data_IF_294876692495
#
_entry.id   IF_294876692495
#
_cell.length_a   1.000
_cell.length_b   1.000
_cell.length_c   1.000
_cell.angle_alpha   90.00
_cell.angle_beta   90.00
_cell.angle_gamma   90.00
#
_symmetry.space_group_name_H-M   'P 1'
#
loop_
_entity.id
_entity.type
_entity.pdbx_description
1 polymer ?
#
# COMPACT_ATOMS: atom_id res chain seq x y z
N UNK A 1 -23.02 34.72 32.54
CA UNK A 1 -22.05 34.85 31.29
C UNK A 1 -21.10 34.52 31.60
N UNK A 2 -20.64 35.09 32.32
CA UNK A 2 -18.64 34.96 32.70
C UNK A 2 -18.52 33.30 32.42
N UNK A 3 -18.85 32.18 32.72
CA UNK A 3 -18.97 30.88 32.78
C UNK A 3 -18.97 30.46 31.21
N UNK A 4 -19.70 31.01 30.37
CA UNK A 4 -19.82 30.99 28.70
C UNK A 4 -19.04 31.13 27.94
N UNK A 5 -18.05 32.52 28.49
CA UNK A 5 -17.08 32.61 27.96
C UNK A 5 -16.12 32.10 28.06
N UNK A 6 -16.07 31.25 29.26
CA UNK A 6 -14.99 30.76 29.78
C UNK A 6 -14.60 29.37 28.47
N UNK A 7 -15.83 28.57 28.38
CA UNK A 7 -16.00 27.52 27.97
C UNK A 7 -15.79 27.87 25.99
N UNK A 8 -15.74 28.98 25.42
CA UNK A 8 -16.06 30.04 23.99
C UNK A 8 -14.53 29.28 24.10
N UNK A 9 -13.36 29.73 24.92
CA UNK A 9 -12.33 30.36 25.13
C UNK A 9 -11.09 28.90 24.73
N UNK A 10 -12.15 28.18 25.71
CA UNK A 10 -11.00 26.44 25.90
C UNK A 10 -11.79 25.43 24.30
N UNK A 11 -12.74 25.95 24.20
CA UNK A 11 -12.71 25.36 22.78
C UNK A 11 -12.18 25.96 21.37
N UNK A 12 -11.88 26.96 21.41
CA UNK A 12 -10.65 27.73 20.67
C UNK A 12 -9.05 27.43 20.57
N UNK A 13 -8.80 26.75 21.81
CA UNK A 13 -7.64 26.27 21.85
C UNK A 13 -7.16 24.64 21.70
N UNK A 14 -8.57 24.13 20.95
CA UNK A 14 -8.76 22.55 20.82
C UNK A 14 -8.83 22.28 18.86
N UNK A 15 -8.88 23.49 18.31
CA UNK A 15 -8.66 23.73 16.87
C UNK A 15 -7.31 23.66 16.37
N UNK A 16 -6.14 23.76 17.09
CA UNK A 16 -5.19 23.78 17.29
C UNK A 16 -4.41 22.28 16.97
N UNK A 17 -4.81 21.30 17.38
CA UNK A 17 -4.91 19.63 16.84
C UNK A 17 -5.46 19.10 15.71
N UNK A 18 -4.61 20.05 14.74
CA UNK A 18 -4.48 19.22 13.08
C UNK A 18 -3.48 18.25 13.36
N UNK A 19 -3.61 17.40 12.52
CA UNK A 19 -2.30 16.36 12.72
C UNK A 19 -1.26 16.68 12.61
N UNK A 20 -0.30 16.37 12.97
CA UNK A 20 1.11 16.24 13.21
C UNK A 20 1.62 15.19 12.34
N UNK A 21 1.09 15.47 11.06
CA UNK A 21 1.50 15.24 9.57
C UNK A 21 1.75 16.17 8.59
N UNK A 22 1.23 17.15 8.80
CA UNK A 22 1.26 18.75 7.74
C UNK A 22 2.51 19.66 8.75
N UNK A 23 3.11 19.24 9.16
CA UNK A 23 4.57 19.78 9.91
C UNK A 23 5.70 19.27 8.84
N UNK A 24 6.28 20.63 8.61
CA UNK A 24 7.05 20.42 7.70
C UNK A 24 8.04 19.11 7.24
N UNK A 25 8.11 18.30 6.73
CA UNK A 25 8.53 17.22 6.32
C UNK A 25 10.77 17.83 6.24
N UNK A 26 10.97 17.38 7.09
CA UNK A 26 12.50 17.46 6.83
C UNK A 26 13.12 16.92 5.66
N UNK A 27 14.39 18.03 4.77
CA UNK A 27 14.99 17.29 3.94
C UNK A 27 15.05 15.90 3.35
N UNK A 28 15.77 15.41 5.04
CA UNK A 28 16.25 13.86 5.40
C UNK A 28 14.90 13.02 5.23
N UNK A 29 13.86 13.56 6.27
CA UNK A 29 12.47 12.95 5.89
C UNK A 29 11.84 12.63 4.18
N UNK A 30 11.65 13.96 3.99
CA UNK A 30 11.58 13.68 2.16
C UNK A 30 11.94 12.40 2.16
N UNK A 31 13.80 12.68 1.63
CA UNK A 31 14.54 11.80 1.07
C UNK A 31 14.13 10.59 1.46
N UNK A 32 14.15 10.14 2.69
CA UNK A 32 13.86 8.77 3.08
C UNK A 32 12.17 8.36 2.72
N UNK A 33 11.41 9.44 2.73
CA UNK A 33 10.15 9.21 2.11
C UNK A 33 10.03 8.77 0.75
N UNK A 34 11.05 9.43 0.18
CA UNK A 34 11.35 9.43 -1.65
C UNK A 34 12.29 7.79 -1.74
N UNK A 35 12.98 7.84 -1.12
CA UNK A 35 13.98 6.47 -1.49
C UNK A 35 13.06 5.35 -0.94
N UNK A 36 12.06 4.78 0.08
CA UNK A 36 10.96 4.20 0.42
C UNK A 36 10.49 3.80 -0.62
N UNK A 37 9.72 5.58 -1.35
CA UNK A 37 8.47 5.48 -2.46
C UNK A 37 9.38 4.37 -3.57
N UNK A 38 10.61 4.81 -3.66
CA UNK A 38 11.73 4.26 -5.09
C UNK A 38 11.57 2.49 -4.86
N UNK A 39 11.74 2.22 -3.92
CA UNK A 39 12.08 0.52 -3.33
C UNK A 39 10.50 0.36 -3.55
N UNK A 40 9.40 0.84 -3.14
CA UNK A 40 7.87 0.19 -3.24
C UNK A 40 7.55 -0.12 -4.94
N UNK A 41 7.91 0.76 -5.64
CA UNK A 41 7.95 0.78 -7.03
C UNK A 41 8.54 -0.29 -7.80
N UNK A 42 9.76 -0.50 -6.99
CA UNK A 42 10.96 -1.66 -7.51
C UNK A 42 10.09 -3.10 -7.32
N UNK A 43 9.59 -2.97 -6.05
CA UNK A 43 9.10 -4.31 -5.57
C UNK A 43 7.76 -4.63 -6.15
N UNK A 44 6.93 -3.45 -6.46
CA UNK A 44 5.37 -3.52 -7.51
C UNK A 44 6.15 -4.41 -8.52
N UNK A 45 7.02 -3.90 -9.65
CA UNK A 45 7.43 -4.26 -10.52
C UNK A 45 7.74 -5.25 -10.84
N UNK A 46 8.47 -5.87 -9.68
CA UNK A 46 8.78 -7.04 -9.49
C UNK A 46 7.98 -8.37 -9.43
N UNK A 47 6.70 -7.83 -8.20
CA UNK A 47 5.74 -8.60 -8.45
C UNK A 47 4.75 -8.49 -9.77
N UNK A 48 4.49 -7.61 -9.95
CA UNK A 48 4.09 -7.96 -11.73
C UNK A 48 4.35 -8.44 -12.71
N UNK A 49 6.03 -8.68 -12.89
CA UNK A 49 6.88 -9.80 -13.35
C UNK A 49 6.62 -11.17 -12.87
N UNK A 50 6.51 -11.50 -11.67
CA UNK A 50 6.21 -12.75 -11.53
C UNK A 50 5.10 -12.73 -11.75
N UNK A 51 3.71 -12.31 -11.53
CA UNK A 51 2.45 -12.82 -11.92
C UNK A 51 2.34 -12.81 -13.28
N UNK A 52 2.98 -12.22 -14.58
CA UNK A 52 3.28 -12.26 -15.83
C UNK A 52 4.11 -14.12 -16.14
N UNK A 53 5.07 -14.28 -15.42
CA UNK A 53 5.51 -15.52 -15.41
C UNK A 53 4.32 -16.70 -14.90
N UNK A 54 4.02 -16.88 -14.15
CA UNK A 54 2.87 -17.53 -12.93
C UNK A 54 1.99 -17.64 -14.35
N UNK A 55 1.23 -16.46 -15.14
CA UNK A 55 0.18 -16.89 -16.11
C UNK A 55 0.88 -17.74 -17.31
N UNK A 56 2.33 -17.15 -17.67
CA UNK A 56 2.92 -18.05 -18.87
C UNK A 56 2.97 -19.66 -18.48
N UNK A 57 3.08 -20.03 -17.07
CA UNK A 57 3.27 -21.26 -16.81
C UNK A 57 1.80 -22.10 -16.73
N UNK A 58 1.18 -21.41 -16.20
CA UNK A 58 -0.14 -21.76 -16.50
C UNK A 58 -0.46 -22.35 -17.65
N UNK A 59 -0.41 -21.04 -18.71
CA UNK A 59 -1.03 -21.47 -20.07
C UNK A 59 -0.12 -22.73 -20.63
N UNK A 60 1.12 -23.21 -20.38
CA UNK A 60 1.67 -24.27 -20.34
C UNK A 60 0.44 -25.64 -20.39
N UNK A 61 0.00 -25.70 -19.19
CA UNK A 61 -1.23 -26.19 -18.87
C UNK A 61 -0.64 -28.09 -18.66
N UNK A 62 -1.69 -28.51 -18.75
CA UNK A 62 -1.22 -30.31 -18.43
C UNK A 62 -0.29 -31.01 -19.88
N UNK A 63 0.41 -30.00 -20.84
CA UNK A 63 1.72 -30.68 -21.21
C UNK A 63 2.78 -30.85 -20.37
N UNK A 64 2.72 -29.66 -19.31
CA UNK A 64 3.91 -29.65 -18.47
C UNK A 64 3.77 -29.84 -17.01
N UNK A 65 2.62 -29.31 -16.77
CA UNK A 65 2.30 -29.79 -15.58
C UNK A 65 1.09 -30.58 -14.92
N UNK A 66 0.91 -31.24 -14.48
CA UNK A 66 -0.01 -32.55 -13.34
C UNK A 66 -0.98 -31.29 -13.23
N UNK A 67 -2.23 -31.66 -12.82
CA UNK A 67 -3.82 -31.00 -12.57
C UNK A 67 -3.37 -30.16 -10.98
N UNK A 68 -2.65 -30.79 -9.82
CA UNK A 68 -2.37 -30.70 -8.99
C UNK A 68 -1.45 -29.28 -8.70
N UNK A 69 -0.35 -29.32 -9.61
CA UNK A 69 0.85 -28.56 -9.90
C UNK A 69 0.03 -27.18 -10.58
N UNK A 70 -0.92 -27.42 -11.57
CA UNK A 70 -1.60 -26.50 -12.39
C UNK A 70 -2.43 -25.62 -11.21
N UNK A 71 -2.98 -26.17 -10.33
CA UNK A 71 -4.20 -25.69 -9.02
C UNK A 71 -3.03 -24.59 -7.96
N UNK A 72 -2.01 -25.34 -7.75
CA UNK A 72 -1.21 -24.76 -7.02
C UNK A 72 -0.73 -23.33 -7.93
N UNK A 73 -0.13 -23.39 -9.07
CA UNK A 73 -0.06 -22.16 -9.45
C UNK A 73 -0.68 -21.32 -9.54
N UNK A 74 -2.23 -21.59 -10.02
CA UNK A 74 -3.59 -20.60 -9.97
C UNK A 74 -3.55 -20.05 -9.01
N UNK A 75 -3.49 -20.67 -7.06
CA UNK A 75 -3.43 -20.18 -6.18
C UNK A 75 -2.28 -19.01 -5.70
N UNK A 76 -1.16 -19.80 -6.31
CA UNK A 76 0.02 -18.63 -5.66
C UNK A 76 -0.14 -17.38 -6.98
N UNK A 77 -1.21 -17.07 -8.45
CA UNK A 77 -1.24 -16.06 -8.67
C UNK A 77 -2.37 -15.16 -8.01
N UNK A 78 -3.54 -15.96 -7.53
CA UNK A 78 -4.67 -15.70 -7.19
C UNK A 78 -3.97 -14.54 -5.71
N UNK A 79 -3.59 -15.22 -4.90
CA UNK A 79 -2.53 -14.66 -3.95
C UNK A 79 -1.61 -13.14 -4.43
N UNK A 80 -0.88 -13.36 -5.19
CA UNK A 80 0.21 -12.38 -6.23
C UNK A 80 -0.54 -11.17 -6.28
N UNK A 81 -1.98 -11.60 -7.40
CA UNK A 81 -3.00 -10.76 -7.82
C UNK A 81 -3.62 -9.51 -5.93
N UNK A 82 -4.07 -10.65 -5.23
CA UNK A 82 -4.69 -9.89 -4.22
C UNK A 82 -3.93 -8.98 -3.42
N UNK A 83 -2.75 -9.51 -3.41
CA UNK A 83 -1.50 -8.34 -2.61
C UNK A 83 -1.29 -7.16 -3.42
N UNK A 84 -1.32 -7.30 -4.82
CA UNK A 84 -1.15 -6.49 -5.82
C UNK A 84 -2.30 -4.97 -5.76
N UNK A 85 -3.59 -5.81 -5.63
CA UNK A 85 -4.64 -4.99 -5.24
C UNK A 85 -4.76 -4.44 -3.83
N UNK A 86 -4.42 -4.95 -2.56
CA UNK A 86 -4.41 -4.61 -1.23
C UNK A 86 -3.14 -3.25 -1.65
N UNK A 87 -1.64 -3.54 -2.12
CA UNK A 87 -0.74 -2.36 -2.03
C UNK A 87 -1.47 -1.21 -3.01
N UNK A 88 -2.17 -1.33 -4.49
CA UNK A 88 -3.10 -0.39 -5.08
C UNK A 88 -3.84 0.30 -4.27
N UNK A 89 -5.04 -0.72 -3.41
CA UNK A 89 -6.26 0.26 -2.56
C UNK A 89 -5.30 1.15 -0.94
N UNK A 90 -4.27 0.80 -0.46
CA UNK A 90 -3.78 0.77 0.37
C UNK A 90 -2.96 2.20 -0.16
N UNK A 91 -2.71 2.44 -1.20
CA UNK A 91 -1.69 3.92 -1.60
C UNK A 91 -2.97 4.82 -1.61
N UNK A 92 -3.91 4.86 -1.00
CA UNK A 92 -4.82 6.07 -1.38
C UNK A 92 -5.67 6.95 -0.21
N UNK A 93 -5.03 6.83 0.52
CA UNK A 93 -5.84 7.37 1.66
C UNK A 93 -4.90 8.57 2.55
#
# INVERSE_FOLDING_TARGET
MKKMAVLLMAAFMMSATVPVFAAEMTKEEKDQCLLASKNCATEVDTLQKKIKKLNAEIKKGKKVYSADEIKKLQQKLDEANALLDDILKGGGN
#
